data_IF_714477098484
#
_entry.id   IF_714477098484
#
_cell.length_a   1.000
_cell.length_b   1.000
_cell.length_c   1.000
_cell.angle_alpha   90.00
_cell.angle_beta   90.00
_cell.angle_gamma   90.00
#
_symmetry.space_group_name_H-M   'P 1'
#
loop_
_entity.id
_entity.type
_entity.pdbx_description
1 polymer ?
#
# COMPACT_ATOMS: atom_id res chain seq x y z
N UNK A 1 40.65 45.14 -22.60
CA UNK A 1 39.44 44.55 -23.47
C UNK A 1 39.23 43.04 -23.45
N UNK A 2 40.04 42.25 -23.24
CA UNK A 2 40.12 40.67 -22.86
C UNK A 2 39.26 40.64 -21.70
N UNK A 3 39.14 41.38 -20.68
CA UNK A 3 38.60 40.68 -19.34
C UNK A 3 36.95 41.31 -19.28
N UNK A 4 36.41 41.99 -20.08
CA UNK A 4 35.02 42.07 -20.60
C UNK A 4 34.51 41.19 -21.37
N UNK A 5 35.12 40.63 -22.39
CA UNK A 5 34.73 39.41 -23.18
C UNK A 5 34.20 37.95 -22.16
N UNK A 6 35.41 38.08 -21.45
CA UNK A 6 35.14 36.47 -20.84
C UNK A 6 34.23 36.64 -19.18
N UNK A 7 34.00 37.74 -19.11
CA UNK A 7 32.36 37.86 -17.95
C UNK A 7 31.34 37.80 -18.96
N UNK A 8 31.43 38.05 -20.23
CA UNK A 8 30.30 38.47 -20.81
C UNK A 8 29.87 37.08 -21.20
N UNK A 9 30.93 36.55 -21.94
CA UNK A 9 30.56 34.77 -22.25
C UNK A 9 30.09 34.34 -20.60
N UNK A 10 30.79 33.81 -20.05
CA UNK A 10 30.23 33.61 -18.57
C UNK A 10 28.82 33.53 -18.43
N UNK A 11 28.64 34.83 -18.54
CA UNK A 11 27.13 35.31 -17.97
C UNK A 11 26.07 34.85 -19.12
N UNK A 12 26.56 34.90 -20.83
CA UNK A 12 25.84 33.64 -21.38
C UNK A 12 25.58 32.58 -21.32
N UNK A 13 26.72 31.84 -21.19
CA UNK A 13 26.48 30.49 -20.76
C UNK A 13 25.93 30.17 -19.27
N UNK A 14 25.79 30.52 -18.58
CA UNK A 14 25.63 30.79 -17.14
C UNK A 14 23.69 30.95 -17.29
N UNK A 15 23.21 31.83 -17.86
CA UNK A 15 22.11 31.93 -18.40
C UNK A 15 21.11 31.26 -19.45
N UNK A 16 22.61 30.61 -20.54
CA UNK A 16 21.93 29.41 -21.26
C UNK A 16 21.09 27.96 -20.42
N UNK A 17 22.44 28.14 -19.72
CA UNK A 17 22.42 26.62 -18.66
C UNK A 17 21.26 26.71 -17.56
N UNK A 18 20.98 28.05 -17.14
CA UNK A 18 19.58 28.34 -16.24
C UNK A 18 18.47 28.07 -16.81
N UNK A 19 18.36 28.36 -18.00
CA UNK A 19 16.85 28.46 -18.91
C UNK A 19 16.92 26.81 -19.21
N UNK A 20 17.62 25.81 -19.74
CA UNK A 20 17.63 25.09 -19.73
C UNK A 20 17.47 23.82 -19.16
N UNK A 21 17.91 24.53 -17.54
CA UNK A 21 17.42 23.29 -16.24
C UNK A 21 15.85 23.62 -16.05
N UNK A 22 15.46 24.67 -16.55
CA UNK A 22 14.05 25.51 -16.18
C UNK A 22 12.88 24.80 -17.15
N UNK A 23 13.56 24.67 -18.26
CA UNK A 23 12.48 24.03 -19.34
C UNK A 23 12.76 22.86 -19.47
N UNK A 24 13.61 21.90 -19.03
CA UNK A 24 13.65 20.66 -18.92
C UNK A 24 12.81 20.44 -16.95
N UNK A 25 12.83 20.75 -16.41
CA UNK A 25 12.16 20.75 -14.92
C UNK A 25 10.92 21.02 -15.43
N UNK A 26 10.71 22.33 -16.05
CA UNK A 26 9.14 22.21 -16.43
C UNK A 26 8.55 21.35 -17.31
N UNK A 27 9.62 21.12 -18.41
CA UNK A 27 8.94 19.26 -19.26
C UNK A 27 8.51 18.28 -18.51
N UNK A 28 9.35 18.35 -17.45
CA UNK A 28 8.98 17.38 -16.09
C UNK A 28 7.91 17.12 -15.64
N UNK A 29 7.45 18.32 -15.16
CA UNK A 29 6.42 19.06 -14.33
C UNK A 29 4.85 19.33 -15.13
N UNK A 30 5.07 19.54 -16.29
CA UNK A 30 4.60 19.22 -17.48
C UNK A 30 3.79 17.59 -17.85
N UNK A 31 4.53 16.95 -17.28
CA UNK A 31 4.41 15.16 -17.87
C UNK A 31 3.12 14.75 -17.02
N UNK A 32 1.87 14.89 -17.26
CA UNK A 32 0.96 14.66 -16.61
C UNK A 32 1.02 13.03 -16.84
N UNK A 33 1.92 12.37 -16.96
CA UNK A 33 2.20 10.82 -17.03
C UNK A 33 2.82 10.26 -15.90
N UNK A 34 3.70 11.55 -14.91
CA UNK A 34 3.70 11.23 -13.36
C UNK A 34 2.73 11.02 -13.02
N UNK A 35 1.73 12.10 -12.90
CA UNK A 35 0.16 12.09 -11.58
C UNK A 35 -0.45 10.10 -11.93
N UNK A 36 -0.57 9.91 -13.43
CA UNK A 36 -1.03 8.85 -13.62
C UNK A 36 0.05 7.83 -13.22
N UNK A 37 1.23 7.61 -12.99
CA UNK A 37 1.90 6.81 -12.46
C UNK A 37 1.38 6.56 -10.97
N UNK A 38 1.27 7.76 -10.19
CA UNK A 38 0.74 7.66 -8.50
C UNK A 38 -0.28 7.42 -8.80
N UNK A 39 -1.54 7.72 -9.91
CA UNK A 39 -3.25 7.48 -8.88
C UNK A 39 -3.61 7.21 -10.44
N UNK A 40 -4.40 5.76 -10.69
CA UNK A 40 -5.13 5.39 -11.72
C UNK A 40 -6.51 5.86 -11.30
N UNK A 41 -6.82 6.54 -12.57
CA UNK A 41 -8.46 6.14 -13.04
C UNK A 41 -8.43 4.90 -13.85
N UNK A 42 -9.09 4.48 -13.21
CA UNK A 42 -9.18 2.42 -13.80
C UNK A 42 -10.97 3.24 -14.44
N UNK A 43 -10.88 2.29 -15.71
CA UNK A 43 -12.01 2.72 -16.97
C UNK A 43 -12.87 1.55 -17.23
N UNK A 44 -12.94 0.56 -15.43
CA UNK A 44 -13.93 -0.53 -15.68
C UNK A 44 -15.31 0.12 -15.48
N UNK A 45 -15.69 1.60 -16.07
CA UNK A 45 -17.49 2.37 -15.81
C UNK A 45 -18.01 1.39 -17.47
N UNK A 46 -17.31 0.99 -18.32
CA UNK A 46 -17.49 0.81 -19.58
C UNK A 46 -18.25 -0.09 -20.08
N UNK A 47 -17.82 -1.15 -19.23
CA UNK A 47 -18.11 -2.87 -19.27
C UNK A 47 -19.59 -2.63 -18.42
N UNK A 48 -19.82 -2.32 -17.20
CA UNK A 48 -21.00 -2.36 -16.09
C UNK A 48 -21.82 -1.63 -16.68
N UNK A 49 -21.80 -0.79 -17.61
CA UNK A 49 -22.97 -0.06 -18.33
C UNK A 49 -23.58 -0.95 -19.34
N UNK A 50 -22.68 -1.42 -20.05
CA UNK A 50 -23.19 -1.94 -21.14
C UNK A 50 -23.42 -3.79 -20.70
N UNK A 51 -23.11 -4.27 -19.52
CA UNK A 51 -23.74 -5.42 -18.48
C UNK A 51 -25.48 -4.91 -18.19
N UNK A 52 -25.28 -3.72 -17.60
CA UNK A 52 -26.51 -3.15 -16.84
C UNK A 52 -27.85 -2.90 -17.76
N UNK A 53 -27.19 -1.95 -19.30
CA UNK A 53 -28.22 -1.86 -20.13
C UNK A 53 -28.32 -3.16 -20.92
N UNK A 54 -27.71 -4.20 -21.28
CA UNK A 54 -28.42 -5.65 -21.52
C UNK A 54 -29.15 -6.28 -21.06
N UNK A 55 -28.91 -6.31 -19.59
CA UNK A 55 -30.13 -6.60 -18.44
C UNK A 55 -31.42 -5.69 -18.25
N UNK A 56 -31.29 -4.62 -18.70
CA UNK A 56 -32.27 -4.09 -18.44
C UNK A 56 -33.31 -4.15 -20.23
N UNK A 57 -33.02 -4.32 -21.02
CA UNK A 57 -33.41 -4.75 -22.13
C UNK A 57 -34.20 -6.26 -22.09
N UNK A 58 -34.00 -7.10 -21.34
CA UNK A 58 -34.60 -8.55 -21.26
C UNK A 58 -36.38 -8.34 -20.93
N UNK A 59 -37.09 -8.60 -22.45
CA UNK A 59 -37.85 -8.66 -22.59
C UNK A 59 -38.79 -8.55 -21.66
N UNK A 60 -39.61 -7.36 -20.99
CA UNK A 60 -40.32 -7.04 -19.91
C UNK A 60 -42.08 -8.01 -20.36
N UNK A 61 -41.97 -7.95 -21.20
CA UNK A 61 -43.58 -8.76 -21.57
C UNK A 61 -43.24 -10.48 -21.30
N UNK A 62 -42.19 -10.90 -20.55
CA UNK A 62 -42.51 -12.06 -19.88
C UNK A 62 -42.73 -12.66 -18.77
N UNK A 63 -42.72 -11.23 -18.02
CA UNK A 63 -42.61 -11.70 -16.20
C UNK A 63 -44.20 -11.23 -16.23
N UNK A 64 -45.01 -11.87 -15.71
CA UNK A 64 -46.50 -11.50 -15.41
C UNK A 64 -46.07 -11.93 -13.95
N UNK A 65 -46.13 -10.39 -13.03
CA UNK A 65 -45.97 -10.56 -11.17
C UNK A 65 -47.47 -10.53 -10.82
N UNK A 66 -47.62 -12.23 -10.44
CA UNK A 66 -48.50 -12.24 -9.97
C UNK A 66 -49.35 -12.03 -8.68
N UNK A 67 -48.29 -11.29 -7.85
CA UNK A 67 -48.71 -10.90 -6.20
C UNK A 67 -48.46 -9.53 -6.17
N UNK A 68 -48.99 -8.80 -5.22
CA UNK A 68 -48.32 -7.37 -4.66
C UNK A 68 -46.87 -7.67 -4.65
N UNK A 69 -46.05 -7.25 -4.93
CA UNK A 69 -44.62 -6.86 -4.44
C UNK A 69 -44.55 -6.44 -2.87
N UNK A 70 -44.38 -7.10 -1.79
CA UNK A 70 -44.43 -6.40 -0.38
C UNK A 70 -43.44 -5.48 -0.81
N UNK A 71 -43.05 -4.37 -1.14
CA UNK A 71 -41.76 -3.19 -0.83
C UNK A 71 -41.31 -3.33 0.53
N UNK A 72 -42.10 -3.23 1.30
CA UNK A 72 -42.08 -3.30 2.85
C UNK A 72 -41.61 -4.41 3.65
N UNK A 73 -41.45 -5.39 2.51
CA UNK A 73 -40.94 -7.17 3.71
C UNK A 73 -39.69 -6.91 4.02
N UNK A 74 -38.31 -6.28 3.49
CA UNK A 74 -37.13 -6.25 4.05
C UNK A 74 -37.37 -5.32 5.36
N UNK A 75 -38.17 -4.01 5.26
CA UNK A 75 -38.17 -3.35 5.51
C UNK A 75 -38.80 -3.57 7.38
N UNK A 76 -39.56 -4.91 7.53
CA UNK A 76 -40.33 -5.68 9.03
C UNK A 76 -38.97 -6.60 9.02
N UNK A 77 -38.06 -6.37 8.47
CA UNK A 77 -36.85 -7.50 8.95
C UNK A 77 -35.29 -6.81 9.90
N UNK A 78 -35.92 -5.55 10.48
CA UNK A 78 -34.62 -4.57 11.13
C UNK A 78 -34.03 -5.50 11.95
N UNK A 79 -34.36 -6.25 12.37
CA UNK A 79 -33.48 -7.47 13.70
C UNK A 79 -32.49 -8.15 13.11
N UNK A 80 -33.03 -8.63 12.06
CA UNK A 80 -31.35 -9.56 11.59
C UNK A 80 -30.05 -8.88 10.73
N UNK A 81 -30.32 -8.06 10.74
CA UNK A 81 -29.36 -7.01 9.99
C UNK A 81 -28.65 -6.84 10.74
N UNK A 82 -29.31 -5.99 11.86
CA UNK A 82 -28.58 -5.71 13.30
C UNK A 82 -27.60 -6.58 13.99
N UNK A 83 -27.71 -7.89 14.47
CA UNK A 83 -27.14 -8.65 14.67
C UNK A 83 -26.08 -9.49 13.99
N UNK A 84 -26.34 -9.80 12.86
CA UNK A 84 -25.25 -9.91 11.83
C UNK A 84 -24.20 -8.66 12.10
N UNK A 85 -24.37 -7.22 12.23
CA UNK A 85 -23.28 -6.68 11.70
C UNK A 85 -22.99 -6.47 13.51
N UNK A 86 -23.60 -6.68 13.96
CA UNK A 86 -22.41 -7.07 15.48
C UNK A 86 -21.81 -8.15 15.53
N UNK A 87 -22.03 -9.27 14.87
CA UNK A 87 -21.00 -10.55 15.09
C UNK A 87 -20.47 -10.24 14.14
N UNK A 88 -20.40 -10.02 13.10
CA UNK A 88 -18.97 -9.12 12.06
C UNK A 88 -17.93 -8.32 12.88
N UNK A 89 -18.78 -7.50 13.70
CA UNK A 89 -18.05 -6.59 13.84
C UNK A 89 -17.05 -7.07 15.45
N UNK A 90 -17.83 -8.02 15.96
CA UNK A 90 -17.21 -8.85 17.56
C UNK A 90 -15.81 -9.89 16.29
N UNK A 91 -16.41 -10.24 15.45
CA UNK A 91 -15.41 -11.16 14.49
C UNK A 91 -14.02 -10.50 14.03
N UNK A 92 -14.23 -9.16 13.65
CA UNK A 92 -13.25 -8.42 13.29
C UNK A 92 -12.48 -7.70 14.28
N UNK A 93 -12.85 -7.87 15.33
CA UNK A 93 -12.09 -7.77 16.74
C UNK A 93 -11.09 -8.60 16.95
N UNK A 94 -11.67 -9.85 16.69
CA UNK A 94 -10.77 -11.05 16.72
C UNK A 94 -9.51 -11.09 15.96
N UNK A 95 -8.97 -10.60 15.20
CA UNK A 95 -8.33 -10.10 13.81
C UNK A 95 -7.26 -10.20 15.05
N UNK A 96 -6.23 -10.53 14.97
CA UNK A 96 -5.05 -10.18 15.18
C UNK A 96 -3.91 -9.51 13.86
N UNK A 97 -3.46 -8.73 14.84
CA UNK A 97 -2.64 -7.44 14.09
C UNK A 97 -1.11 -7.66 14.35
N UNK A 98 -0.13 -7.78 14.12
CA UNK A 98 1.15 -7.58 14.90
C UNK A 98 1.69 -6.33 13.69
N UNK A 99 1.70 -5.08 14.56
CA UNK A 99 2.57 -4.06 13.50
C UNK A 99 3.96 -3.90 14.02
N UNK A 100 5.21 -4.16 13.23
CA UNK A 100 6.37 -3.54 13.73
C UNK A 100 6.84 -2.02 13.05
N UNK A 101 7.62 -1.25 14.07
CA UNK A 101 7.75 -0.02 13.68
C UNK A 101 9.03 -0.17 13.96
N UNK A 102 9.11 0.29 12.41
CA UNK A 102 11.18 0.98 12.41
C UNK A 102 11.60 2.40 13.01
N UNK A 103 12.40 2.40 13.45
CA UNK A 103 12.86 3.53 13.94
C UNK A 103 14.52 3.29 14.43
N UNK A 104 14.81 4.61 14.27
CA UNK A 104 16.45 4.73 14.89
C UNK A 104 16.87 4.75 16.10
N UNK A 105 17.79 4.20 16.71
CA UNK A 105 18.58 4.18 18.33
C UNK A 105 18.19 5.55 18.63
N UNK A 106 18.31 6.89 18.28
CA UNK A 106 18.02 7.93 18.70
C UNK A 106 16.83 8.54 18.86
N UNK A 107 16.07 7.41 17.74
CA UNK A 107 14.45 8.37 18.22
C UNK A 107 13.74 7.62 19.22
N UNK A 108 14.23 6.51 19.96
CA UNK A 108 13.78 5.64 20.97
C UNK A 108 13.27 6.25 22.11
N UNK A 109 14.39 7.63 22.70
CA UNK A 109 13.65 8.09 24.04
C UNK A 109 12.70 9.21 23.30
N UNK A 110 12.74 8.89 22.50
CA UNK A 110 11.60 10.76 22.40
C UNK A 110 10.41 10.02 21.67
N UNK A 111 9.91 9.18 21.01
CA UNK A 111 9.46 8.44 20.56
C UNK A 111 8.74 7.06 20.91
N UNK A 112 9.13 6.48 21.29
CA UNK A 112 8.90 4.92 22.12
C UNK A 112 8.27 5.23 23.20
N UNK A 113 7.04 4.35 23.37
CA UNK A 113 6.59 4.34 24.79
C UNK A 113 7.30 2.87 25.48
N UNK A 114 7.94 3.00 26.68
CA UNK A 114 8.49 2.12 27.60
C UNK A 114 8.06 0.84 27.82
N UNK A 115 6.13 1.11 27.39
CA UNK A 115 5.41 -0.17 27.49
C UNK A 115 5.50 -1.06 26.58
N UNK A 116 6.48 -0.86 25.44
CA UNK A 116 6.52 -1.80 24.26
C UNK A 116 7.94 -1.97 24.13
N UNK A 117 8.45 -3.11 23.59
CA UNK A 117 9.36 -3.83 24.19
C UNK A 117 9.84 -3.21 22.34
N UNK A 118 11.55 -2.65 22.41
CA UNK A 118 12.37 -2.56 21.13
C UNK A 118 13.43 -3.48 21.35
N UNK A 119 13.64 -3.77 19.70
CA UNK A 119 13.80 -5.03 19.70
C UNK A 119 15.37 -4.34 18.69
N UNK A 120 16.78 -4.56 19.45
CA UNK A 120 18.10 -4.09 18.41
C UNK A 120 18.32 -5.26 17.54
N UNK A 121 18.40 -4.70 15.96
CA UNK A 121 18.61 -6.07 14.64
C UNK A 121 20.15 -5.64 14.61
N UNK A 122 21.08 -5.36 15.13
CA UNK A 122 22.26 -5.16 14.80
C UNK A 122 23.07 -5.31 13.18
N UNK A 123 22.15 -4.14 12.54
CA UNK A 123 22.13 -3.47 11.87
C UNK A 123 22.38 -1.96 11.40
N UNK A 124 23.57 -1.56 10.72
CA UNK A 124 24.00 0.03 10.62
C UNK A 124 23.00 0.72 10.34
N UNK A 125 23.06 1.73 11.28
CA UNK A 125 21.68 2.58 11.29
C UNK A 125 22.00 3.69 9.51
N UNK A 126 21.17 4.05 8.91
CA UNK A 126 21.15 5.31 8.32
C UNK A 126 20.18 4.49 6.91
N UNK A 127 19.90 5.68 5.85
CA UNK A 127 18.72 5.41 5.06
C UNK A 127 19.33 3.91 4.12
N UNK A 128 20.47 4.01 3.95
CA UNK A 128 20.73 3.30 2.85
C UNK A 128 20.97 1.94 3.44
N UNK A 129 20.32 1.55 4.65
CA UNK A 129 20.46 0.34 5.29
C UNK A 129 19.16 -0.35 5.39
N UNK A 130 18.19 0.77 4.51
CA UNK A 130 16.56 0.15 4.91
C UNK A 130 16.18 -1.37 4.55
N UNK A 131 17.05 -1.43 3.41
CA UNK A 131 16.96 -2.93 3.46
C UNK A 131 17.76 -4.16 3.87
N UNK A 132 18.81 -3.84 4.50
CA UNK A 132 18.89 -4.51 5.56
C UNK A 132 18.55 -5.14 6.99
N UNK A 133 18.06 -3.69 7.11
CA UNK A 133 17.00 -3.25 8.81
C UNK A 133 15.67 -4.19 8.46
N UNK A 134 14.99 -4.08 7.14
CA UNK A 134 13.80 -4.63 6.59
C UNK A 134 14.26 -6.34 6.73
N UNK A 135 15.07 -6.28 6.01
CA UNK A 135 15.53 -8.02 5.84
C UNK A 135 15.75 -8.95 7.43
N UNK A 136 16.27 -7.95 8.61
CA UNK A 136 16.66 -8.41 9.85
C UNK A 136 15.65 -8.72 10.39
N UNK A 137 14.54 -7.66 9.99
CA UNK A 137 13.45 -7.40 11.19
C UNK A 137 12.28 -9.01 10.69
N UNK A 138 11.64 -8.62 9.68
CA UNK A 138 11.41 -9.84 8.63
C UNK A 138 11.51 -11.34 9.12
N UNK A 139 12.78 -11.61 9.38
CA UNK A 139 13.37 -13.02 9.41
C UNK A 139 13.24 -13.11 11.53
N UNK A 140 13.55 -12.05 12.25
CA UNK A 140 13.02 -11.85 13.66
C UNK A 140 11.79 -11.99 13.58
N UNK A 141 10.32 -11.56 13.21
CA UNK A 141 9.09 -11.38 13.34
C UNK A 141 8.65 -12.86 12.80
N UNK A 142 9.59 -13.19 11.63
CA UNK A 142 9.06 -14.73 11.29
C UNK A 142 9.27 -15.97 12.56
N UNK A 143 10.52 -15.68 12.96
CA UNK A 143 10.84 -16.40 14.25
C UNK A 143 10.41 -16.72 15.17
N UNK A 144 9.92 -15.23 15.69
CA UNK A 144 9.51 -15.30 16.98
C UNK A 144 7.69 -15.31 17.23
N UNK A 145 7.23 -14.40 15.67
CA UNK A 145 5.84 -13.86 16.21
C UNK A 145 5.23 -14.82 15.28
N UNK A 146 5.63 -15.41 14.31
CA UNK A 146 4.83 -15.63 13.44
C UNK A 146 3.37 -16.70 13.53
N UNK A 147 3.08 -16.76 15.00
CA UNK A 147 1.92 -17.83 15.73
C UNK A 147 1.10 -16.49 16.19
N UNK A 148 1.42 -15.38 16.47
CA UNK A 148 1.15 -14.44 17.30
C UNK A 148 -0.19 -13.38 16.80
N UNK A 149 0.33 -13.33 15.25
CA UNK A 149 -0.69 -12.71 14.47
C UNK A 149 -1.24 -12.94 13.10
N UNK A 150 -2.27 -13.28 12.82
CA UNK A 150 -2.57 -13.49 11.53
C UNK A 150 -2.27 -12.46 10.29
N UNK A 151 -2.15 -11.37 10.86
CA UNK A 151 -1.67 -10.17 9.48
C UNK A 151 -0.32 -9.21 10.67
N UNK A 152 0.58 -8.96 9.59
CA UNK A 152 1.99 -8.25 9.62
C UNK A 152 1.77 -7.05 9.11
N UNK A 153 2.00 -5.77 9.79
CA UNK A 153 1.91 -4.84 9.47
C UNK A 153 3.66 -3.99 9.88
N UNK A 154 3.96 -3.71 8.65
CA UNK A 154 5.27 -2.24 8.60
C UNK A 154 4.70 -1.48 8.49
N UNK A 155 5.06 -0.67 9.69
CA UNK A 155 5.08 0.86 9.73
C UNK A 155 6.40 1.87 10.44
N UNK A 156 6.17 2.75 9.87
CA UNK A 156 7.49 4.15 10.34
C UNK A 156 6.89 4.63 11.73
N UNK A 157 8.18 5.11 12.07
CA UNK A 157 8.28 6.30 13.04
C UNK A 157 6.88 7.19 13.37
N UNK A 158 6.59 7.73 11.71
CA UNK A 158 6.03 8.69 11.79
C UNK A 158 4.31 8.22 10.99
N UNK A 159 4.14 7.39 10.97
CA UNK A 159 3.01 6.53 10.27
C UNK A 159 1.61 6.55 11.27
N UNK A 160 0.48 6.81 11.03
CA UNK A 160 -0.67 6.76 11.58
C UNK A 160 -1.29 6.01 11.28
N UNK A 161 -1.95 4.89 11.91
CA UNK A 161 -2.81 3.70 11.38
C UNK A 161 -3.86 3.59 12.52
N UNK A 162 -5.33 3.64 11.06
CA UNK A 162 -6.75 3.37 12.23
C UNK A 162 -6.66 2.15 11.92
N UNK A 163 -6.35 1.67 13.01
CA UNK A 163 -6.41 -0.46 13.32
C UNK A 163 -7.86 -0.15 12.96
N UNK A 164 -8.80 -0.15 13.24
CA UNK A 164 -10.52 -0.80 12.97
C UNK A 164 -10.92 -0.65 11.36
N UNK A 165 -9.92 0.46 10.60
CA UNK A 165 -10.40 0.62 9.12
C UNK A 165 -9.45 -0.84 8.48
N UNK A 166 -8.27 -0.79 9.13
CA UNK A 166 -7.19 -2.16 8.75
C UNK A 166 -7.84 -3.10 9.02
N UNK A 167 -8.86 -3.71 10.12
CA UNK A 167 -9.65 -4.88 10.45
C UNK A 167 -10.55 -5.22 9.49
N UNK A 168 -11.14 -4.08 9.30
CA UNK A 168 -12.32 -3.48 8.31
C UNK A 168 -12.08 -4.33 6.59
N UNK A 169 -10.89 -4.11 6.54
CA UNK A 169 -9.82 -4.24 4.93
C UNK A 169 -9.91 -5.74 5.30
N UNK A 170 -9.16 -6.30 6.00
CA UNK A 170 -8.68 -7.69 6.21
C UNK A 170 -9.70 -8.68 6.66
N UNK A 171 -10.90 -8.13 6.87
CA UNK A 171 -12.27 -9.32 7.69
C UNK A 171 -12.22 -10.13 6.66
N UNK A 172 -12.30 -9.65 5.01
CA UNK A 172 -12.65 -10.47 3.96
C UNK A 172 -11.73 -11.24 3.70
N UNK A 173 -10.91 -11.32 3.90
CA UNK A 173 -9.75 -12.19 3.23
C UNK A 173 -9.36 -13.11 4.08
N UNK A 174 -8.18 -14.54 3.56
CA UNK A 174 -7.97 -15.57 4.63
C UNK A 174 -6.45 -15.18 4.68
N UNK A 175 -6.00 -14.93 6.07
CA UNK A 175 -4.56 -14.55 6.49
C UNK A 175 -3.74 -16.24 6.26
N UNK A 176 -4.56 -17.17 5.75
CA UNK A 176 -3.51 -18.81 4.91
C UNK A 176 -3.54 -18.62 3.39
N UNK A 177 -3.89 -16.93 2.82
CA UNK A 177 -3.67 -16.98 1.57
C UNK A 177 -2.81 -16.17 1.47
N UNK A 178 -1.96 -15.39 -0.11
CA UNK A 178 -0.99 -14.75 -0.16
C UNK A 178 -1.63 -13.33 -0.31
N UNK A 179 -1.83 -12.52 0.60
CA UNK A 179 -2.02 -11.58 0.57
C UNK A 179 -1.06 -10.42 0.84
N UNK A 180 -0.48 -9.18 -0.03
CA UNK A 180 0.11 -7.73 -0.18
C UNK A 180 -0.13 -6.50 -0.28
N UNK A 181 -0.88 -6.30 0.73
CA UNK A 181 -1.80 -4.86 0.80
C UNK A 181 -1.14 -3.96 1.49
N UNK A 182 -1.44 -2.45 0.68
CA UNK A 182 -0.71 -1.19 0.66
C UNK A 182 -0.90 -0.37 -0.03
N UNK A 183 0.14 1.28 -0.85
CA UNK A 183 -0.34 1.74 -1.45
C UNK A 183 0.58 0.98 -2.91
N UNK A 184 -0.25 0.73 -3.72
CA UNK A 184 0.60 0.23 -5.06
C UNK A 184 0.98 0.78 -6.14
N UNK A 185 2.45 1.02 -6.14
CA UNK A 185 2.91 1.34 -7.15
C UNK A 185 3.88 0.15 -8.62
N UNK A 186 3.16 0.62 -9.48
CA UNK A 186 3.19 -0.23 -10.56
C UNK A 186 4.98 0.00 -11.50
N UNK A 187 6.02 0.89 -10.92
CA UNK A 187 7.64 0.70 -11.39
C UNK A 187 7.74 -0.77 -11.35
N UNK A 188 8.87 -1.73 -11.81
CA UNK A 188 9.81 -2.49 -11.11
C UNK A 188 8.46 -3.90 -11.29
N UNK A 189 7.94 -3.73 -11.95
CA UNK A 189 6.89 -4.87 -11.64
C UNK A 189 5.76 -4.92 -10.29
N UNK A 190 5.56 -3.89 -9.40
CA UNK A 190 4.42 -3.77 -8.58
C UNK A 190 5.25 -3.74 -7.16
N UNK A 191 4.95 -2.57 -6.60
CA UNK A 191 5.79 -2.85 -4.99
C UNK A 191 4.68 -2.05 -4.26
N UNK A 192 4.04 -2.14 -2.72
CA UNK A 192 3.83 -1.14 -1.93
C UNK A 192 4.77 -0.37 -1.48
N UNK A 193 4.29 1.08 -1.51
CA UNK A 193 4.80 2.30 -1.09
C UNK A 193 5.53 1.42 0.75
N UNK A 194 6.55 2.00 0.86
CA UNK A 194 7.23 2.24 2.22
C UNK A 194 6.41 2.92 3.03
N UNK A 195 6.51 4.14 2.60
CA UNK A 195 6.37 5.42 3.87
C UNK A 195 4.70 5.32 3.83
N UNK A 196 4.26 4.44 2.88
CA UNK A 196 2.41 4.29 3.20
C UNK A 196 2.71 3.02 4.70
N UNK A 197 3.42 2.25 4.45
CA UNK A 197 3.20 0.88 5.31
C UNK A 197 2.84 -0.16 4.66
N UNK A 198 2.76 -1.26 4.87
CA UNK A 198 2.48 -2.22 3.95
C UNK A 198 1.84 -3.58 4.63
N UNK A 199 1.04 -4.47 4.52
CA UNK A 199 0.57 -5.47 4.90
C UNK A 199 0.49 -6.80 4.57
N UNK A 200 1.19 -7.80 5.01
CA UNK A 200 1.37 -9.38 4.74
C UNK A 200 0.41 -10.40 5.67
N UNK A 201 -0.30 -11.12 4.84
CA UNK A 201 -0.91 -12.36 5.36
C UNK A 201 0.18 -13.37 6.39
N UNK A 202 -0.16 -13.90 7.10
CA UNK A 202 0.56 -14.84 7.72
C UNK A 202 1.40 -15.45 6.40
N UNK A 203 0.05 -16.13 5.28
CA UNK A 203 1.21 -16.35 4.30
C UNK A 203 2.11 -16.18 3.11
N UNK A 204 2.21 -14.84 3.13
CA UNK A 204 2.77 -14.07 2.77
C UNK A 204 3.78 -13.76 3.30
N UNK A 205 3.81 -13.95 4.87
CA UNK A 205 5.40 -13.33 5.51
C UNK A 205 6.02 -14.94 5.67
N UNK A 206 5.18 -15.99 5.35
CA UNK A 206 6.11 -18.07 5.70
C UNK A 206 6.64 -17.49 3.82
N UNK A 207 5.97 -17.10 2.90
CA UNK A 207 6.69 -17.17 1.51
C UNK A 207 7.86 -15.59 1.37
N UNK A 208 7.74 -14.79 1.59
CA UNK A 208 9.04 -14.16 1.94
C UNK A 208 9.85 -14.14 2.86
N UNK A 209 10.07 -15.30 3.99
CA UNK A 209 10.74 -15.72 4.37
C UNK A 209 11.73 -16.46 3.55
N UNK A 210 11.04 -17.35 2.91
CA UNK A 210 11.63 -18.49 2.08
C UNK A 210 12.71 -17.44 1.01
N UNK A 211 11.84 -17.05 0.61
CA UNK A 211 12.62 -15.62 -0.72
C UNK A 211 13.80 -15.47 -0.25
N UNK A 212 13.29 -14.81 0.83
CA UNK A 212 14.98 -14.00 1.87
C UNK A 212 15.97 -15.06 2.20
N UNK A 213 16.00 -16.19 2.28
CA UNK A 213 16.84 -17.50 2.49
C UNK A 213 17.47 -17.50 0.83
N UNK A 214 17.11 -17.21 0.03
CA UNK A 214 17.55 -17.30 -1.75
C UNK A 214 17.86 -16.09 -2.42
N UNK A 215 19.37 -16.38 -2.39
CA UNK A 215 19.79 -14.91 -3.10
C UNK A 215 19.23 -14.50 -4.42
N UNK A 216 19.27 -15.58 -5.39
CA UNK A 216 18.43 -16.20 -6.31
C UNK A 216 16.84 -15.10 -6.69
N UNK A 217 16.36 -15.34 -5.82
CA UNK A 217 14.95 -14.84 -5.92
C UNK A 217 14.65 -13.07 -5.31
N UNK A 218 16.04 -13.14 -4.13
CA UNK A 218 15.80 -11.84 -3.29
C UNK A 218 17.32 -11.25 -3.01
N UNK A 219 17.65 -10.20 -3.58
CA UNK A 219 19.05 -9.34 -3.29
C UNK A 219 19.41 -9.40 -1.89
N UNK A 220 20.43 -9.33 -1.74
CA UNK A 220 21.15 -9.14 -0.19
C UNK A 220 21.05 -7.11 -0.09
N UNK A 221 20.91 -6.96 -1.38
CA UNK A 221 21.81 -5.30 -1.33
C UNK A 221 20.76 -4.98 -2.20
N UNK A 222 20.23 -3.58 -1.93
CA UNK A 222 19.50 -2.55 -2.47
C UNK A 222 19.15 -1.27 -1.98
N UNK A 223 19.47 -0.41 -3.04
CA UNK A 223 18.55 0.48 -2.94
C UNK A 223 17.93 1.32 -2.31
N UNK A 224 16.85 0.50 -2.24
CA UNK A 224 15.25 0.98 -1.72
C UNK A 224 14.44 -0.50 -1.08
N UNK A 225 14.58 -0.26 0.06
CA UNK A 225 13.97 -0.84 0.60
C UNK A 225 12.31 -1.71 0.20
N UNK A 226 11.24 -1.00 -0.47
CA UNK A 226 10.01 -1.46 -0.31
C UNK A 226 9.91 -1.79 -2.00
N UNK A 227 10.89 -1.58 -2.89
CA UNK A 227 10.88 -1.96 -4.30
C UNK A 227 11.45 -3.22 -4.24
N UNK A 228 12.57 -3.70 -2.96
CA UNK A 228 12.92 -5.11 -2.97
C UNK A 228 12.12 -6.64 -2.25
N UNK A 229 11.66 -5.55 -1.56
CA UNK A 229 10.27 -6.04 -0.49
C UNK A 229 9.02 -6.63 -1.71
N UNK A 230 8.67 -5.71 -2.33
CA UNK A 230 7.79 -6.43 -3.82
C UNK A 230 8.37 -7.16 -4.61
N UNK A 231 9.89 -7.13 -4.89
CA UNK A 231 10.24 -8.35 -6.19
C UNK A 231 10.35 -9.57 -5.04
N UNK A 232 10.98 -9.48 -4.12
CA UNK A 232 11.14 -10.46 -3.23
C UNK A 232 9.88 -11.32 -3.14
N UNK A 233 8.68 -10.47 -3.00
CA UNK A 233 7.16 -11.34 -2.91
C UNK A 233 6.54 -11.33 -4.16
N UNK A 234 6.87 -10.84 -5.49
CA UNK A 234 6.39 -11.32 -6.59
C UNK A 234 7.11 -12.38 -7.05
N UNK A 235 8.45 -12.63 -6.95
CA UNK A 235 8.92 -14.05 -6.79
C UNK A 235 8.70 -15.05 -6.38
N UNK A 236 8.01 -15.08 -5.50
CA UNK A 236 7.06 -16.11 -4.67
C UNK A 236 5.48 -16.04 -5.15
N UNK A 237 5.43 -15.34 -6.35
CA UNK A 237 3.83 -15.37 -6.77
C UNK A 237 2.48 -14.27 -5.70
N UNK A 238 3.58 -13.55 -4.78
CA UNK A 238 2.35 -12.73 -4.38
C UNK A 238 2.27 -11.31 -4.82
N UNK A 239 2.08 -10.59 -5.39
CA UNK A 239 1.46 -9.35 -5.99
C UNK A 239 0.74 -8.37 -4.99
N UNK A 240 1.02 -7.10 -5.12
CA UNK A 240 0.05 -6.07 -4.57
C UNK A 240 -1.30 -6.03 -5.24
N UNK A 241 -2.18 -6.02 -4.23
CA UNK A 241 -3.63 -6.18 -4.25
C UNK A 241 -4.09 -4.77 -4.12
N UNK A 242 -5.65 -4.31 -4.85
CA UNK A 242 -5.98 -2.93 -4.40
C UNK A 242 -6.76 -3.12 -3.61
N UNK A 243 -5.94 -1.68 -2.74
CA UNK A 243 -6.94 -1.79 -1.46
C UNK A 243 -7.68 -0.55 -1.16
N UNK A 244 -8.08 0.36 -2.35
CA UNK A 244 -9.02 0.93 -2.65
C UNK A 244 -10.09 0.85 -2.06
N UNK A 245 -10.62 1.95 -1.13
CA UNK A 245 -12.29 1.36 -0.90
C UNK A 245 -13.01 1.87 -2.20
N UNK A 246 -14.33 1.38 -1.71
CA UNK A 246 -15.48 1.12 -2.70
C UNK A 246 -15.69 2.45 -3.61
N UNK A 247 -15.44 3.60 -3.17
CA UNK A 247 -14.85 4.70 -4.45
C UNK A 247 -13.80 5.35 -4.66
N UNK A 248 -13.21 3.95 -4.96
CA UNK A 248 -11.73 4.17 -5.61
C UNK A 248 -10.79 4.99 -4.78
N UNK A 249 -10.98 5.49 -3.19
CA UNK A 249 -10.13 5.99 -2.36
C UNK A 249 -9.02 5.47 -1.43
N UNK A 250 -8.01 6.16 -1.71
CA UNK A 250 -6.47 5.39 -1.07
C UNK A 250 -6.95 5.66 0.23
N UNK A 251 -6.26 4.12 0.42
CA UNK A 251 -6.68 3.82 2.21
C UNK A 251 -5.12 3.48 2.96
N UNK A 252 -3.86 3.49 2.18
CA UNK A 252 -2.58 3.75 2.22
C UNK A 252 -2.58 4.85 1.49
N UNK A 253 -1.52 5.73 2.38
CA UNK A 253 -1.64 7.42 1.67
C UNK A 253 -0.06 7.89 1.99
N UNK A 254 0.82 7.74 1.39
CA UNK A 254 2.31 7.76 1.36
C UNK A 254 2.35 9.33 1.45
N UNK A 255 1.81 10.02 0.99
CA UNK A 255 1.85 11.90 0.86
C UNK A 255 1.06 12.90 1.45
N UNK A 256 0.96 13.38 2.09
CA UNK A 256 -0.09 14.50 2.64
C UNK A 256 -1.28 14.53 1.60
N UNK A 257 -2.67 15.30 2.33
CA UNK A 257 -3.04 15.76 1.00
C UNK A 257 -3.05 16.57 0.84
N UNK A 258 -2.73 17.14 1.39
CA UNK A 258 -2.17 18.85 0.35
C UNK A 258 -1.31 18.13 -0.85
N UNK A 259 -0.98 17.60 -1.59
CA UNK A 259 0.24 17.26 -2.63
C UNK A 259 -0.39 16.17 -3.29
N UNK A 260 -2.03 16.54 -3.37
CA UNK A 260 -2.75 15.95 -4.26
C UNK A 260 -3.54 16.86 -5.40
#
# INVERSE_FOLDING_TARGET
MATARSTILAFAVGVSFGVFVVTVLNHFNQDEHLHRLFVPEESHDSDLRDITRKLIHRDSNKFKVESPVDFDADMKDHHHHLTLDKEAKEEQKRIRILCWVMTSPDNLPIKADPSYPAIGLDVKEGRENLWSKTRAAWNYVYNHHMNDADWFMKADDDTFVVIENLRHLVSKMNPEEPHYLGRHFKPFGGYNSGGAGYVLSRESVRRFKKALGDTSLCSEQSFAEDVEVGKCLYAMGVKPENTRDSSGRETFMPLPRNTI
#
